data_IF_907353942402
#
_entry.id   IF_907353942402
#
_cell.length_a   1.000
_cell.length_b   1.000
_cell.length_c   1.000
_cell.angle_alpha   90.00
_cell.angle_beta   90.00
_cell.angle_gamma   90.00
#
_symmetry.space_group_name_H-M   'P 1'
#
loop_
_entity.id
_entity.type
_entity.pdbx_description
1 polymer ?
#
# COMPACT_ATOMS: atom_id res chain seq x y z
N UNK A 1 15.58 5.31 -37.61
CA UNK A 1 14.85 6.41 -37.25
C UNK A 1 13.87 6.29 -36.71
N UNK A 2 13.45 5.94 -35.82
CA UNK A 2 12.21 5.97 -35.11
C UNK A 2 12.21 5.96 -33.60
N UNK A 3 12.13 7.10 -33.18
CA UNK A 3 12.33 7.81 -31.72
C UNK A 3 10.65 7.58 -31.56
N UNK A 4 10.32 6.73 -30.39
CA UNK A 4 8.94 6.49 -29.79
C UNK A 4 9.18 6.52 -28.32
N UNK A 5 8.97 8.31 -28.09
CA UNK A 5 9.01 8.52 -26.37
C UNK A 5 7.59 7.59 -25.85
N UNK A 6 7.98 6.64 -25.09
CA UNK A 6 7.03 6.06 -23.95
C UNK A 6 6.03 6.86 -22.93
N UNK A 7 5.39 7.75 -23.23
CA UNK A 7 4.83 8.21 -22.00
C UNK A 7 3.99 7.20 -21.77
N UNK A 8 4.00 7.64 -20.22
CA UNK A 8 3.16 6.48 -19.31
C UNK A 8 2.10 7.68 -18.96
N UNK A 9 1.02 7.58 -18.96
CA UNK A 9 -0.30 8.23 -18.78
C UNK A 9 -0.64 8.15 -17.19
N UNK A 10 -0.96 8.65 -16.84
CA UNK A 10 -1.20 8.77 -15.46
C UNK A 10 -2.62 10.05 -15.72
N UNK A 11 -3.71 8.94 -15.87
CA UNK A 11 -5.15 9.68 -15.74
C UNK A 11 -5.71 9.92 -13.98
N UNK A 12 -5.37 10.92 -13.73
CA UNK A 12 -6.39 11.31 -12.77
C UNK A 12 -7.59 12.77 -13.21
N UNK A 13 -8.45 12.00 -13.82
CA UNK A 13 -9.46 13.05 -14.17
C UNK A 13 -10.07 14.44 -13.38
N UNK A 14 -9.26 15.24 -13.50
CA UNK A 14 -9.31 16.42 -12.71
C UNK A 14 -10.05 17.04 -13.77
N UNK A 15 -11.16 17.37 -14.20
CA UNK A 15 -11.82 18.33 -15.12
C UNK A 15 -11.32 20.11 -14.24
N UNK A 16 -10.89 20.90 -14.72
CA UNK A 16 -10.08 21.84 -14.02
C UNK A 16 -9.30 21.84 -12.71
N UNK A 17 -7.99 22.08 -12.49
CA UNK A 17 -7.06 22.53 -11.71
C UNK A 17 -6.16 22.25 -12.45
N UNK A 18 -5.32 23.77 -12.60
CA UNK A 18 -4.12 24.29 -12.16
C UNK A 18 -3.02 23.56 -11.44
N UNK A 19 -2.89 22.47 -11.59
CA UNK A 19 -2.15 21.63 -9.82
C UNK A 19 -0.86 21.60 -10.28
N UNK A 20 0.43 22.02 -9.75
CA UNK A 20 1.58 21.84 -9.95
C UNK A 20 1.84 20.34 -10.24
N UNK A 21 2.76 20.16 -11.46
CA UNK A 21 3.25 18.85 -11.59
C UNK A 21 4.21 18.46 -10.22
N UNK A 22 3.82 17.06 -10.09
CA UNK A 22 4.90 15.91 -8.96
C UNK A 22 6.46 16.70 -9.03
N UNK A 23 6.79 17.34 -7.73
CA UNK A 23 8.04 17.78 -8.44
C UNK A 23 8.72 16.85 -7.73
N UNK A 24 8.52 16.00 -6.75
CA UNK A 24 9.62 15.27 -6.22
C UNK A 24 9.56 13.92 -6.07
N UNK A 25 10.58 12.54 -6.49
CA UNK A 25 10.14 11.17 -6.50
C UNK A 25 11.28 10.89 -5.19
N UNK A 26 11.17 9.89 -4.70
CA UNK A 26 12.49 9.49 -3.68
C UNK A 26 12.18 7.66 -4.78
N UNK A 27 13.58 7.29 -4.16
CA UNK A 27 13.88 5.83 -4.52
C UNK A 27 14.42 5.02 -3.44
N UNK A 28 14.21 3.93 -3.03
CA UNK A 28 14.99 3.21 -1.97
C UNK A 28 15.91 2.39 -3.01
N UNK A 29 17.41 2.45 -3.28
CA UNK A 29 18.08 2.21 -4.53
C UNK A 29 19.41 1.03 -3.37
N UNK A 30 19.47 0.18 -4.20
CA UNK A 30 20.55 -0.80 -3.96
C UNK A 30 20.38 -1.54 -2.57
N UNK A 31 21.52 -1.09 -1.80
CA UNK A 31 21.43 -1.90 -0.47
C UNK A 31 21.07 -0.74 0.63
N UNK A 32 21.68 0.64 0.26
CA UNK A 32 21.57 1.62 1.09
C UNK A 32 21.24 3.23 0.40
N UNK A 33 21.06 2.84 -0.50
CA UNK A 33 20.85 4.12 -1.35
C UNK A 33 19.71 4.79 -0.91
N UNK A 34 19.40 6.29 -1.11
CA UNK A 34 17.88 6.98 -1.37
C UNK A 34 18.13 8.04 -2.81
N UNK A 35 18.19 7.72 -3.29
CA UNK A 35 18.05 8.65 -4.84
C UNK A 35 16.71 9.52 -4.52
N UNK A 36 17.01 11.18 -4.78
CA UNK A 36 15.62 12.29 -5.15
C UNK A 36 16.01 12.93 -6.42
N UNK A 37 14.98 12.42 -6.75
CA UNK A 37 15.05 13.11 -8.27
C UNK A 37 14.16 14.22 -8.19
N UNK A 38 14.44 15.57 -8.36
CA UNK A 38 13.68 16.90 -8.64
C UNK A 38 13.56 17.21 -10.39
N UNK A 39 13.27 16.54 -11.25
CA UNK A 39 13.38 16.97 -12.76
C UNK A 39 12.87 18.35 -12.81
N UNK A 40 13.84 19.25 -13.75
CA UNK A 40 13.24 20.80 -13.76
C UNK A 40 13.20 21.75 -13.08
N UNK A 41 13.73 21.40 -11.50
CA UNK A 41 13.77 22.23 -10.40
C UNK A 41 14.90 22.98 -10.17
N UNK A 42 15.38 24.53 -10.32
CA UNK A 42 16.56 24.90 -9.77
C UNK A 42 17.50 24.49 -8.41
N UNK A 43 18.83 24.68 -8.88
CA UNK A 43 19.37 24.17 -7.73
C UNK A 43 19.10 24.56 -6.46
N UNK A 44 18.89 26.29 -6.57
CA UNK A 44 18.53 27.01 -5.04
C UNK A 44 16.95 26.32 -4.36
N UNK A 45 15.91 25.86 -5.26
CA UNK A 45 14.97 25.28 -4.81
C UNK A 45 15.01 24.13 -4.50
N UNK A 46 15.97 23.37 -4.59
CA UNK A 46 16.63 22.11 -4.41
C UNK A 46 16.96 21.76 -2.72
N UNK A 47 17.69 23.24 -2.17
CA UNK A 47 18.47 22.75 -0.98
C UNK A 47 17.39 22.21 -0.03
N UNK A 48 16.49 23.23 0.28
CA UNK A 48 15.30 22.81 1.46
C UNK A 48 14.79 21.50 1.46
N UNK A 49 14.58 20.97 0.07
CA UNK A 49 14.45 19.57 0.06
C UNK A 49 15.44 18.51 0.18
N UNK A 50 16.05 18.32 0.02
CA UNK A 50 17.90 17.80 0.14
C UNK A 50 17.47 18.36 1.63
N UNK A 51 18.06 18.96 2.30
CA UNK A 51 17.91 19.64 3.98
C UNK A 51 16.51 18.67 4.52
N UNK A 52 15.64 18.76 3.67
CA UNK A 52 14.31 17.94 4.72
C UNK A 52 14.26 16.58 4.61
N UNK A 53 14.98 16.21 3.47
CA UNK A 53 15.55 14.59 3.33
C UNK A 53 16.21 13.63 4.32
N UNK A 54 17.34 14.45 4.08
CA UNK A 54 18.37 14.41 4.99
C UNK A 54 18.06 14.44 6.37
N UNK A 55 17.39 15.31 7.41
CA UNK A 55 16.81 15.75 8.48
C UNK A 55 15.77 14.87 8.63
N UNK A 56 15.24 14.01 7.73
CA UNK A 56 14.21 13.28 8.06
C UNK A 56 15.04 12.05 8.02
N UNK A 57 15.71 11.30 7.20
CA UNK A 57 16.68 10.14 7.62
C UNK A 57 17.34 9.93 8.70
N UNK A 58 18.26 11.23 8.96
CA UNK A 58 18.87 10.99 10.08
C UNK A 58 18.33 11.14 11.75
N UNK A 59 17.16 11.22 11.64
CA UNK A 59 16.33 10.82 12.88
C UNK A 59 16.24 9.48 13.07
N UNK A 60 16.66 8.40 12.11
CA UNK A 60 16.66 6.90 12.30
C UNK A 60 17.81 6.06 12.28
N UNK A 61 18.50 6.50 11.24
CA UNK A 61 19.82 6.40 10.33
C UNK A 61 20.54 7.15 9.83
N UNK A 62 21.93 7.19 9.97
CA UNK A 62 23.30 8.07 9.65
C UNK A 62 23.08 7.83 8.09
N UNK A 63 22.90 9.08 7.29
CA UNK A 63 23.48 9.86 5.99
C UNK A 63 25.15 9.76 5.84
N UNK A 64 25.30 8.59 5.26
CA UNK A 64 27.42 8.88 5.11
C UNK A 64 27.48 9.60 4.22
N UNK A 65 26.90 9.80 2.96
CA UNK A 65 27.66 10.56 1.64
C UNK A 65 26.28 11.16 0.93
N UNK A 66 26.42 12.01 0.06
CA UNK A 66 25.49 13.12 -0.31
C UNK A 66 26.25 13.31 -1.38
N UNK A 67 25.67 12.94 -2.80
CA UNK A 67 26.03 12.98 -4.40
C UNK A 67 25.06 13.85 -5.15
N UNK A 68 25.43 15.07 -5.45
CA UNK A 68 24.12 15.80 -6.29
C UNK A 68 24.70 15.29 -7.48
N UNK A 69 23.46 15.49 -8.48
CA UNK A 69 22.88 15.63 -9.62
C UNK A 69 22.40 16.47 -10.73
N UNK A 70 22.53 16.64 -11.94
CA UNK A 70 22.09 17.73 -12.68
C UNK A 70 20.33 17.18 -12.42
N UNK A 71 19.49 16.13 -12.15
CA UNK A 71 18.72 15.88 -11.88
C UNK A 71 18.24 15.71 -10.64
N UNK A 72 19.05 15.66 -9.46
CA UNK A 72 18.91 14.96 -8.24
C UNK A 72 20.04 15.38 -7.20
N UNK A 73 19.37 14.51 -6.22
CA UNK A 73 20.89 13.99 -5.43
C UNK A 73 20.74 12.50 -4.51
N UNK A 74 21.76 11.97 -4.66
CA UNK A 74 21.67 10.53 -4.13
C UNK A 74 22.09 10.46 -2.14
N UNK A 75 21.63 10.17 -1.89
CA UNK A 75 21.73 9.74 -0.33
C UNK A 75 22.28 8.31 -0.05
N UNK A 76 23.69 8.16 0.32
CA UNK A 76 23.90 7.12 0.84
C UNK A 76 24.05 6.59 2.06
N UNK A 77 23.33 5.93 3.02
CA UNK A 77 23.14 5.47 4.26
C UNK A 77 24.35 4.67 4.54
N UNK A 78 24.48 4.81 5.48
CA UNK A 78 25.79 3.63 6.67
C UNK A 78 25.25 2.56 6.76
N UNK A 79 26.07 1.53 6.35
CA UNK A 79 25.58 0.12 6.62
C UNK A 79 24.40 -0.84 5.53
N UNK A 80 23.54 -1.63 5.66
CA UNK A 80 22.60 -2.18 4.53
C UNK A 80 21.20 -2.30 4.81
N UNK A 81 20.73 -0.81 5.41
CA UNK A 81 19.42 -0.52 6.10
C UNK A 81 17.92 -0.88 4.99
N UNK A 82 18.27 -1.60 4.15
CA UNK A 82 17.32 -1.94 3.16
C UNK A 82 17.27 -3.50 3.40
N UNK A 83 18.18 -4.20 4.30
CA UNK A 83 17.88 -5.56 4.50
C UNK A 83 18.19 -6.48 5.76
N UNK A 84 18.22 -5.29 6.60
CA UNK A 84 18.22 -5.25 8.02
C UNK A 84 16.49 -6.13 8.98
N UNK A 85 16.98 -6.64 9.73
CA UNK A 85 16.12 -7.09 10.71
C UNK A 85 15.66 -6.58 12.01
N UNK A 86 14.64 -7.58 13.01
CA UNK A 86 14.63 -7.14 14.27
C UNK A 86 14.46 -5.38 14.62
N UNK A 87 14.63 -4.91 15.30
CA UNK A 87 14.95 -3.48 15.41
C UNK A 87 15.63 -2.52 14.78
N UNK A 88 17.16 -2.97 14.24
CA UNK A 88 17.43 -1.77 12.86
C UNK A 88 16.39 -1.98 11.45
N UNK A 89 15.65 -3.24 11.36
CA UNK A 89 14.65 -3.24 10.35
C UNK A 89 13.09 -2.37 10.69
N UNK A 90 12.99 -1.93 11.75
CA UNK A 90 12.38 -0.87 12.44
C UNK A 90 12.59 0.39 12.35
N UNK A 91 14.05 0.82 12.67
CA UNK A 91 14.91 1.99 12.42
C UNK A 91 14.70 2.63 11.28
N UNK A 92 15.22 1.42 9.96
CA UNK A 92 14.98 1.74 8.68
C UNK A 92 13.81 2.12 8.11
N UNK A 93 12.65 1.39 8.36
CA UNK A 93 11.46 2.19 8.17
C UNK A 93 11.46 3.54 9.10
N UNK A 94 11.44 3.99 9.99
CA UNK A 94 11.25 4.91 10.85
C UNK A 94 12.00 6.10 10.04
N UNK A 95 13.31 6.07 9.61
CA UNK A 95 14.07 6.91 8.47
C UNK A 95 13.68 6.87 7.34
N UNK A 96 12.60 5.83 6.65
CA UNK A 96 11.76 7.02 5.25
C UNK A 96 10.33 7.44 5.96
N UNK A 97 10.05 7.08 7.67
CA UNK A 97 8.85 7.89 8.13
C UNK A 97 9.32 9.26 8.22
N UNK A 98 10.44 9.61 9.09
CA UNK A 98 10.96 10.62 8.98
C UNK A 98 11.50 11.94 7.83
N UNK A 99 11.57 11.07 6.78
CA UNK A 99 11.63 11.92 5.25
C UNK A 99 10.51 12.49 4.85
N UNK A 100 9.36 11.18 5.06
CA UNK A 100 7.79 12.09 4.87
C UNK A 100 7.12 13.26 5.57
N UNK A 101 7.62 13.18 7.02
CA UNK A 101 7.27 13.94 8.02
C UNK A 101 8.01 15.21 7.71
N UNK A 102 9.46 15.33 7.50
CA UNK A 102 10.11 16.07 7.28
C UNK A 102 9.93 16.92 6.23
N UNK A 103 9.67 15.96 4.82
CA UNK A 103 9.29 16.61 3.55
C UNK A 103 7.86 17.59 3.34
N UNK A 104 6.80 17.56 5.00
CA UNK A 104 5.77 17.48 4.50
C UNK A 104 6.12 18.78 5.43
N UNK A 105 6.40 18.59 6.94
CA UNK A 105 6.16 19.80 8.10
C UNK A 105 7.25 20.91 7.48
N UNK A 106 8.60 20.65 7.02
CA UNK A 106 9.62 21.78 6.44
C UNK A 106 9.60 22.25 4.82
N UNK A 107 9.28 21.68 4.15
CA UNK A 107 8.72 22.37 2.48
C UNK A 107 7.41 21.85 2.17
N UNK A 108 6.90 21.21 2.74
CA UNK A 108 4.84 21.16 2.55
C UNK A 108 4.75 20.35 1.27
N UNK A 109 6.12 19.32 1.27
CA UNK A 109 5.63 18.00 -0.35
C UNK A 109 5.48 16.51 0.85
N UNK A 110 3.83 16.10 0.32
CA UNK A 110 3.37 15.64 1.16
C UNK A 110 3.48 13.99 -0.24
N UNK A 111 3.41 13.05 0.31
CA UNK A 111 3.59 11.88 -0.67
C UNK A 111 2.35 11.61 -1.10
N UNK A 112 1.92 12.01 -2.57
CA UNK A 112 0.35 11.58 -3.05
C UNK A 112 0.60 10.30 -3.51
N UNK A 113 1.45 9.51 -3.98
CA UNK A 113 1.24 8.05 -4.45
C UNK A 113 2.60 7.52 -3.88
N UNK A 114 2.90 5.58 -3.86
CA UNK A 114 3.95 5.10 -4.17
C UNK A 114 3.67 4.14 -5.28
N UNK A 115 4.61 3.93 -5.74
CA UNK A 115 4.57 3.12 -7.90
C UNK A 115 5.80 2.37 -7.66
N UNK A 116 5.54 1.50 -8.25
CA UNK A 116 6.32 -0.17 -8.61
C UNK A 116 6.86 0.10 -10.42
N UNK A 117 7.84 0.81 -10.34
CA UNK A 117 8.39 0.79 -11.57
C UNK A 117 9.53 -0.15 -12.19
N UNK A 118 9.11 -1.16 -13.22
CA UNK A 118 10.38 -2.12 -13.35
C UNK A 118 11.45 -1.68 -14.30
N UNK A 119 12.51 -2.44 -13.73
CA UNK A 119 13.67 -1.79 -14.21
C UNK A 119 14.19 -3.04 -15.07
N UNK A 120 15.48 -3.38 -15.51
CA UNK A 120 15.97 -4.60 -15.79
C UNK A 120 16.21 -5.70 -14.35
N UNK A 121 16.23 -5.40 -13.11
CA UNK A 121 17.11 -6.13 -12.28
C UNK A 121 15.30 -6.15 -11.20
N UNK A 122 14.26 -5.56 -12.10
CA UNK A 122 12.94 -5.92 -11.22
C UNK A 122 11.55 -4.62 -10.49
N UNK A 123 10.94 -5.11 -10.06
CA UNK A 123 9.86 -3.41 -9.46
C UNK A 123 10.46 -3.43 -8.57
N UNK A 124 10.71 -1.49 -8.41
CA UNK A 124 11.39 -0.81 -7.51
C UNK A 124 10.36 -0.27 -6.87
N UNK A 125 9.95 -0.12 -5.75
CA UNK A 125 9.25 1.23 -5.22
C UNK A 125 9.33 2.77 -5.36
N UNK A 126 9.19 3.30 -5.78
CA UNK A 126 9.33 4.94 -6.17
C UNK A 126 7.90 5.40 -4.95
N UNK A 127 8.45 6.84 -4.35
CA UNK A 127 7.79 7.64 -3.48
C UNK A 127 7.53 8.94 -4.53
N UNK A 128 6.18 9.15 -4.64
CA UNK A 128 5.91 10.41 -5.45
C UNK A 128 5.21 11.59 -4.52
N UNK A 129 5.69 12.50 -4.48
CA UNK A 129 5.73 13.38 -4.04
C UNK A 129 4.65 15.16 -4.50
N UNK A 130 4.50 15.49 -3.84
CA UNK A 130 3.25 16.73 -4.31
C UNK A 130 3.69 17.85 -3.35
N UNK A 131 3.98 18.93 -3.95
CA UNK A 131 3.78 20.47 -3.27
C UNK A 131 2.26 20.72 -2.43
N UNK A 132 2.10 20.65 -1.58
CA UNK A 132 0.91 20.83 -0.87
C UNK A 132 0.51 22.63 -1.12
N UNK A 133 -0.15 22.91 -0.90
CA UNK A 133 -0.88 24.58 -0.57
C UNK A 133 -0.45 24.82 0.30
N UNK A 134 0.08 26.39 0.81
CA UNK A 134 1.06 26.48 2.12
C UNK A 134 0.20 26.30 3.51
N UNK A 135 -0.95 25.98 3.92
CA UNK A 135 -1.81 25.90 4.66
C UNK A 135 -2.18 24.38 5.12
N UNK A 136 -1.41 23.75 5.02
CA UNK A 136 -0.95 21.81 5.44
C UNK A 136 -1.56 21.97 6.62
N UNK A 137 -2.51 21.43 7.04
CA UNK A 137 -2.47 20.82 8.58
C UNK A 137 -1.63 20.03 8.56
N UNK A 138 -0.93 20.27 10.11
CA UNK A 138 -0.44 19.48 10.99
C UNK A 138 -0.74 17.88 10.75
N UNK A 139 0.06 16.47 10.65
CA UNK A 139 -0.50 15.55 10.95
C UNK A 139 0.38 14.14 11.76
N UNK A 140 -0.04 13.40 12.07
CA UNK A 140 0.37 12.29 12.42
C UNK A 140 0.84 11.35 11.44
N UNK A 141 1.85 10.43 11.53
CA UNK A 141 2.28 9.51 10.67
C UNK A 141 2.70 8.13 11.71
N UNK A 142 2.30 7.28 11.13
CA UNK A 142 2.52 5.97 11.49
C UNK A 142 2.44 4.91 10.14
N UNK A 143 4.05 4.26 10.13
CA UNK A 143 4.01 2.61 9.95
C UNK A 143 3.42 1.63 10.13
N UNK A 144 2.68 0.72 9.23
CA UNK A 144 2.54 -0.61 9.31
C UNK A 144 2.98 -1.61 8.76
N UNK A 145 4.01 -2.22 9.18
CA UNK A 145 4.85 -2.93 8.33
C UNK A 145 4.58 -4.79 8.66
N UNK A 146 4.74 -5.57 7.63
CA UNK A 146 3.94 -7.06 7.66
C UNK A 146 5.68 -7.84 6.80
N UNK A 147 6.14 -8.22 8.19
CA UNK A 147 7.06 -8.68 8.21
C UNK A 147 7.32 -9.98 8.22
N UNK A 148 8.76 -10.54 7.69
CA UNK A 148 8.83 -12.16 8.06
C UNK A 148 7.99 -12.98 6.95
N UNK A 149 7.30 -13.63 7.74
CA UNK A 149 6.11 -14.93 7.38
C UNK A 149 4.60 -14.34 8.15
N UNK A 150 4.86 -14.02 9.61
CA UNK A 150 3.79 -14.14 10.58
C UNK A 150 4.14 -12.62 11.34
N UNK A 151 4.75 -12.06 10.98
CA UNK A 151 4.87 -10.39 11.60
C UNK A 151 4.21 -9.39 11.37
N UNK A 152 3.45 -8.55 12.47
CA UNK A 152 3.09 -7.51 12.29
C UNK A 152 3.76 -6.37 12.99
N UNK A 153 4.05 -5.23 12.45
CA UNK A 153 5.02 -4.23 13.39
C UNK A 153 4.03 -2.93 13.19
N UNK A 154 3.51 -1.99 14.66
CA UNK A 154 3.10 -0.62 14.08
C UNK A 154 4.43 -0.01 14.91
N UNK A 155 4.47 1.36 13.99
CA UNK A 155 5.89 2.17 14.86
C UNK A 155 4.89 3.63 14.21
N UNK A 156 6.05 4.86 15.06
CA UNK A 156 5.50 5.80 14.99
C UNK A 156 7.20 6.52 14.47
N UNK A 157 7.14 7.77 14.17
CA UNK A 157 8.23 8.91 14.17
C UNK A 157 8.98 8.24 15.50
N UNK A 158 10.65 8.57 14.97
CA UNK A 158 11.48 8.18 16.21
C UNK A 158 11.45 9.18 17.24
N UNK A 159 11.48 8.53 18.40
CA UNK A 159 11.52 9.02 19.91
C UNK A 159 10.16 9.24 20.30
N UNK A 160 8.94 9.39 19.16
CA UNK A 160 7.47 9.56 19.69
C UNK A 160 6.72 8.44 19.89
N UNK A 161 6.64 8.02 20.79
CA UNK A 161 6.13 6.88 21.74
C UNK A 161 4.81 6.50 20.63
N UNK A 162 4.06 5.19 20.64
CA UNK A 162 2.99 4.71 20.25
C UNK A 162 1.44 5.37 21.10
N UNK A 163 0.62 5.40 20.05
CA UNK A 163 -1.26 5.88 20.40
C UNK A 163 -1.16 4.23 20.99
N UNK A 164 -1.67 4.17 22.51
CA UNK A 164 -1.71 3.12 22.89
C UNK A 164 -3.38 2.68 22.56
N UNK A 165 -4.13 3.85 22.62
CA UNK A 165 -5.38 3.57 21.63
C UNK A 165 -5.50 2.47 20.42
N UNK A 166 -4.57 3.34 19.78
CA UNK A 166 -4.51 1.99 18.32
C UNK A 166 -3.96 1.17 18.33
N UNK A 167 -2.55 1.02 19.54
CA UNK A 167 -2.28 -0.56 19.53
C UNK A 167 -3.20 -1.54 19.97
N UNK A 168 -4.04 -1.16 20.55
CA UNK A 168 -5.09 -1.90 21.16
C UNK A 168 -6.19 -2.19 20.12
N UNK A 169 -6.29 -1.09 19.73
CA UNK A 169 -7.41 -1.43 18.47
C UNK A 169 -6.69 -2.11 17.18
N UNK A 170 -5.72 -2.36 16.72
CA UNK A 170 -5.16 -3.12 15.73
C UNK A 170 -4.93 -4.51 16.08
N UNK A 171 -4.86 -4.94 17.59
CA UNK A 171 -4.43 -5.83 18.36
C UNK A 171 -6.02 -6.35 18.25
N UNK A 172 -7.28 -5.79 18.07
CA UNK A 172 -8.48 -6.34 18.06
C UNK A 172 -8.76 -6.94 16.84
N UNK A 173 -8.36 -6.00 15.98
CA UNK A 173 -8.19 -6.16 14.24
C UNK A 173 -7.57 -7.27 13.99
N UNK A 174 -6.49 -7.65 14.70
CA UNK A 174 -5.95 -9.05 14.68
C UNK A 174 -6.74 -10.33 14.95
N UNK A 175 -6.98 -10.23 16.17
CA UNK A 175 -7.74 -11.03 17.11
C UNK A 175 -8.98 -11.49 15.74
N UNK A 176 -10.13 -10.51 15.43
CA UNK A 176 -11.35 -10.37 14.78
C UNK A 176 -10.99 -11.03 13.16
N UNK A 177 -9.54 -10.71 12.90
CA UNK A 177 -9.04 -11.08 10.85
C UNK A 177 -8.63 -12.29 11.12
N UNK A 178 -7.77 -13.42 12.46
CA UNK A 178 -7.36 -13.95 12.02
C UNK A 178 -7.59 -15.24 12.80
N UNK A 179 -8.16 -16.26 12.22
CA UNK A 179 -8.28 -16.98 13.53
C UNK A 179 -7.12 -18.19 13.78
N UNK A 180 -6.56 -17.67 13.85
CA UNK A 180 -5.22 -18.77 14.63
C UNK A 180 -4.85 -18.00 15.80
N UNK A 181 -5.03 -16.73 15.35
CA UNK A 181 -4.67 -15.68 16.82
C UNK A 181 -3.09 -15.24 16.82
N UNK A 182 -2.67 -14.43 17.88
CA UNK A 182 -1.72 -13.79 17.85
C UNK A 182 -1.00 -14.84 18.95
N UNK A 183 0.25 -14.99 18.92
CA UNK A 183 1.15 -16.14 20.15
C UNK A 183 2.04 -15.06 20.82
N UNK A 184 2.25 -13.98 20.66
CA UNK A 184 2.75 -12.90 21.41
C UNK A 184 3.17 -11.47 21.17
N UNK A 185 2.53 -10.60 21.94
CA UNK A 185 2.59 -8.85 21.82
C UNK A 185 3.98 -8.70 22.21
N UNK A 186 4.69 -7.93 21.82
CA UNK A 186 5.68 -7.77 22.52
C UNK A 186 6.70 -6.50 21.53
N UNK A 187 7.36 -5.60 22.46
CA UNK A 187 8.35 -4.12 21.76
C UNK A 187 9.29 -4.96 20.87
N UNK A 188 9.52 -3.41 20.00
CA UNK A 188 10.72 -4.28 18.74
C UNK A 188 11.53 -3.31 18.38
N UNK A 189 12.58 -3.23 19.02
CA UNK A 189 13.24 -1.18 19.15
C UNK A 189 11.77 -0.38 19.31
N UNK A 190 11.52 0.82 18.91
CA UNK A 190 10.27 1.86 19.14
C UNK A 190 8.99 1.30 18.08
N UNK A 191 8.92 0.20 17.74
CA UNK A 191 7.37 -0.78 17.37
C UNK A 191 7.01 -1.62 18.65
N UNK A 192 5.47 -1.84 18.35
CA UNK A 192 4.71 -2.63 19.31
C UNK A 192 4.81 -3.68 17.60
N UNK A 193 5.03 -4.85 18.11
CA UNK A 193 5.47 -6.31 17.43
C UNK A 193 4.41 -6.85 18.21
N UNK A 194 3.10 -7.73 16.78
CA UNK A 194 2.85 -8.81 16.38
C UNK A 194 2.76 -9.77 16.55
N UNK A 195 3.67 -11.14 16.91
CA UNK A 195 3.69 -12.40 16.18
C UNK A 195 2.87 -13.61 16.18
N UNK A 196 2.23 -13.41 14.72
CA UNK A 196 1.34 -14.19 14.76
C UNK A 196 1.11 -15.52 14.50
N UNK A 197 0.02 -16.47 14.60
CA UNK A 197 0.33 -17.91 14.88
C UNK A 197 0.41 -18.04 13.41
N UNK A 198 0.94 -19.14 12.80
CA UNK A 198 1.39 -19.50 11.72
C UNK A 198 1.92 -18.81 10.35
N UNK A 199 1.74 -18.80 8.83
CA UNK A 199 2.43 -17.80 8.16
C UNK A 199 1.28 -16.91 7.61
N UNK A 200 0.41 -16.29 7.95
CA UNK A 200 -0.45 -15.15 6.78
C UNK A 200 0.53 -14.49 6.01
N UNK A 201 1.18 -14.32 6.13
CA UNK A 201 2.16 -13.57 4.47
C UNK A 201 3.31 -14.11 3.65
N UNK A 202 2.94 -15.64 3.96
CA UNK A 202 3.28 -16.70 2.91
C UNK A 202 1.95 -17.85 2.87
N UNK A 203 1.04 -17.16 3.12
CA UNK A 203 -0.54 -17.89 3.14
C UNK A 203 -0.45 -19.07 1.66
N UNK A 204 -1.24 -20.57 2.13
CA UNK A 204 -1.77 -21.40 1.48
C UNK A 204 -2.84 -21.64 1.32
N UNK A 205 -3.66 -21.68 0.02
CA UNK A 205 -5.27 -22.31 0.45
C UNK A 205 -6.21 -21.02 0.56
N UNK A 206 -7.24 -21.83 1.80
CA UNK A 206 -7.87 -21.02 2.26
C UNK A 206 -7.33 -20.07 3.42
N UNK A 207 -6.09 -20.63 4.14
CA UNK A 207 -5.55 -19.14 4.93
C UNK A 207 -5.31 -17.86 3.64
N UNK A 208 -5.30 -18.24 2.78
CA UNK A 208 -5.05 -16.85 1.63
C UNK A 208 -6.35 -15.95 1.84
N UNK A 209 -7.51 -16.47 1.88
CA UNK A 209 -9.02 -15.71 2.82
C UNK A 209 -8.54 -15.05 3.78
N UNK A 210 -8.12 -16.16 4.65
CA UNK A 210 -7.80 -15.47 6.39
C UNK A 210 -7.35 -14.23 6.28
N UNK A 211 -5.60 -14.36 5.35
CA UNK A 211 -4.87 -13.20 5.52
C UNK A 211 -5.81 -11.87 4.93
N UNK A 212 -6.49 -12.13 3.71
CA UNK A 212 -7.19 -10.77 3.46
C UNK A 212 -8.71 -10.16 4.23
N UNK A 213 -8.96 -11.31 5.20
CA UNK A 213 -9.70 -10.89 6.65
C UNK A 213 -8.86 -9.99 7.26
N UNK A 214 -7.49 -10.71 7.73
CA UNK A 214 -6.69 -9.86 8.76
C UNK A 214 -6.48 -8.92 8.30
N UNK A 215 -5.73 -8.29 6.83
CA UNK A 215 -5.71 -6.98 6.15
C UNK A 215 -7.29 -6.00 6.56
N UNK A 216 -8.34 -6.96 5.85
CA UNK A 216 -9.14 -5.87 5.92
C UNK A 216 -9.90 -5.49 7.37
N UNK A 217 -9.66 -6.15 8.02
CA UNK A 217 -9.96 -6.07 9.39
C UNK A 217 -9.53 -4.83 10.13
N UNK A 218 -7.58 -4.76 9.42
CA UNK A 218 -6.63 -3.54 10.58
C UNK A 218 -6.51 -2.65 9.46
N UNK A 219 -7.29 -2.55 8.29
CA UNK A 219 -7.63 -1.49 6.88
C UNK A 219 -9.21 -0.49 7.88
N UNK A 220 -9.88 -1.52 8.18
CA UNK A 220 -11.29 -0.68 8.86
C UNK A 220 -10.76 -0.22 10.00
N UNK A 221 -9.81 -0.63 11.03
CA UNK A 221 -9.37 0.07 12.24
C UNK A 221 -8.99 1.46 11.71
N UNK A 222 -7.84 1.24 10.67
CA UNK A 222 -7.32 2.66 10.30
C UNK A 222 -8.18 3.65 9.73
N UNK A 223 -8.89 3.27 8.64
CA UNK A 223 -9.72 3.99 8.34
C UNK A 223 -10.93 4.59 9.05
N UNK A 224 -11.29 4.35 10.20
CA UNK A 224 -11.99 4.08 11.31
C UNK A 224 -11.31 5.34 12.27
N UNK A 225 -10.35 5.44 12.32
CA UNK A 225 -9.42 6.27 13.42
C UNK A 225 -8.65 7.34 12.49
N UNK A 226 -9.62 7.71 11.21
CA UNK A 226 -9.00 8.58 9.96
C UNK A 226 -7.52 8.76 9.49
N UNK A 227 -7.32 7.80 9.45
CA UNK A 227 -5.91 7.80 9.09
C UNK A 227 -5.98 7.09 7.59
N UNK A 228 -5.40 8.11 6.74
CA UNK A 228 -5.25 7.72 4.78
C UNK A 228 -4.11 6.95 4.88
N UNK A 229 -4.00 6.30 4.20
CA UNK A 229 -2.85 5.68 3.36
C UNK A 229 -2.16 6.89 2.72
N UNK A 230 -0.92 6.94 3.36
CA UNK A 230 0.33 8.12 2.74
C UNK A 230 0.92 7.63 1.52
N UNK A 231 1.31 6.21 1.76
CA UNK A 231 2.17 5.13 0.87
C UNK A 231 2.51 3.54 0.71
N UNK A 232 2.98 3.11 0.16
CA UNK A 232 3.11 1.64 0.28
C UNK A 232 4.12 1.58 -0.59
N UNK A 233 5.00 1.22 0.29
CA UNK A 233 6.58 0.22 -0.48
C UNK A 233 6.63 -1.20 -0.44
N UNK A 234 6.51 -1.93 -1.00
CA UNK A 234 6.47 -3.16 -1.25
C UNK A 234 7.89 -3.42 -1.49
N UNK A 235 8.02 -5.42 -1.32
CA UNK A 235 9.13 -5.52 -1.86
C UNK A 235 10.22 -6.22 -0.76
N UNK A 236 11.87 -5.87 -0.83
CA UNK A 236 12.18 -5.89 0.68
C UNK A 236 11.93 -4.90 2.13
N UNK A 237 11.16 -3.82 2.41
CA UNK A 237 10.91 -3.52 3.42
C UNK A 237 9.01 -3.27 2.88
N UNK A 238 8.89 -4.24 3.04
CA UNK A 238 7.30 -4.28 2.89
C UNK A 238 6.58 -3.22 4.32
N UNK A 239 5.86 -2.00 3.90
CA UNK A 239 5.28 -1.33 5.00
C UNK A 239 3.88 -0.15 4.45
N UNK A 240 2.58 -0.41 5.25
CA UNK A 240 2.11 0.72 4.81
C UNK A 240 1.99 1.80 5.87
N UNK A 241 2.57 3.48 5.10
CA UNK A 241 2.98 4.31 5.73
C UNK A 241 1.37 4.62 5.84
N UNK A 242 0.57 5.29 6.93
CA UNK A 242 -0.23 6.01 6.93
C UNK A 242 -0.35 7.42 7.62
N UNK A 243 -1.09 8.57 7.01
CA UNK A 243 -1.27 9.35 7.41
C UNK A 243 -2.81 10.01 8.06
N UNK A 244 -2.54 10.51 9.13
CA UNK A 244 -3.88 11.55 10.12
C UNK A 244 -3.34 13.03 10.17
N UNK A 245 -4.69 13.89 9.73
CA UNK A 245 -4.88 14.81 10.35
C UNK A 245 -4.41 15.17 11.79
N UNK A 246 -4.03 16.05 12.23
CA UNK A 246 -4.14 16.51 13.19
C UNK A 246 -5.75 17.09 13.64
N UNK A 247 -5.96 17.80 12.74
CA UNK A 247 -7.17 18.48 13.21
C UNK A 247 -8.92 17.56 13.17
N UNK A 248 -8.09 16.18 12.66
CA UNK A 248 -9.08 14.73 12.01
C UNK A 248 -9.58 14.91 13.89
N UNK A 249 -10.82 14.67 14.07
CA UNK A 249 -11.26 14.68 15.68
C UNK A 249 -10.74 12.81 15.96
N UNK A 250 -9.92 12.35 16.85
CA UNK A 250 -9.40 11.71 17.59
C UNK A 250 -10.43 10.76 18.46
N UNK A 251 -11.70 11.15 18.41
CA UNK A 251 -12.94 10.72 19.26
C UNK A 251 -14.13 10.39 18.60
N UNK A 252 -14.12 10.99 17.34
CA UNK A 252 -14.95 10.53 16.23
C UNK A 252 -14.47 8.95 15.93
N UNK A 253 -15.30 7.43 16.25
CA UNK A 253 -15.31 6.72 16.33
C UNK A 253 -16.21 6.56 14.60
N UNK A 254 -15.23 6.91 13.53
CA UNK A 254 -16.51 7.05 12.59
C UNK A 254 -17.58 5.58 12.32
N UNK A 255 -18.32 6.19 11.44
CA UNK A 255 -19.20 4.51 11.28
C UNK A 255 -18.51 3.34 10.73
N UNK A 256 -18.68 2.46 11.42
CA UNK A 256 -17.78 1.08 11.10
C UNK A 256 -18.11 0.58 9.74
N UNK A 257 -17.69 0.80 8.84
CA UNK A 257 -18.10 1.13 7.68
C UNK A 257 -17.46 -0.39 7.06
N UNK A 258 -17.55 -1.58 6.50
CA UNK A 258 -17.48 -2.99 6.14
C UNK A 258 -15.91 -2.69 5.13
N UNK A 259 -15.15 -3.52 5.23
CA UNK A 259 -13.61 -3.42 4.19
C UNK A 259 -14.18 -4.53 3.51
N UNK A 260 -14.17 -4.48 1.81
CA UNK A 260 -14.92 -5.83 1.32
C UNK A 260 -13.19 -6.06 0.18
N UNK A 261 -12.61 -6.94 0.14
CA UNK A 261 -11.56 -7.71 -0.33
C UNK A 261 -12.38 -8.15 -1.83
N UNK A 262 -11.21 -7.98 -3.08
CA UNK A 262 -11.25 -8.33 -4.28
C UNK A 262 -10.23 -9.18 -4.09
N UNK A 263 -10.00 -10.58 -4.43
CA UNK A 263 -8.58 -11.23 -4.73
C UNK A 263 -8.61 -11.84 -6.05
N UNK A 264 -7.61 -11.65 -7.67
CA UNK A 264 -7.31 -11.83 -8.45
C UNK A 264 -6.95 -13.35 -8.08
N UNK A 265 -6.64 -14.32 -8.49
CA UNK A 265 -6.25 -15.58 -7.86
C UNK A 265 -5.98 -16.57 -9.24
N UNK A 266 -4.97 -17.05 -9.39
CA UNK A 266 -3.96 -17.09 -10.85
C UNK A 266 -5.06 -19.16 -10.53
N UNK A 267 -5.02 -19.36 -11.96
CA UNK A 267 -4.44 -18.33 -13.60
C UNK A 267 -6.20 -17.75 -13.66
N UNK A 268 -7.47 -18.00 -12.59
CA UNK A 268 -8.71 -18.01 -13.40
C UNK A 268 -9.64 -17.17 -12.49
N UNK A 269 -9.59 -16.99 -10.73
CA UNK A 269 -10.61 -17.50 -10.19
C UNK A 269 -10.06 -15.71 -9.33
N UNK A 270 -11.77 -15.07 -8.81
CA UNK A 270 -11.77 -14.11 -8.38
C UNK A 270 -12.65 -14.50 -7.00
N UNK A 271 -11.60 -14.24 -5.37
CA UNK A 271 -12.55 -14.24 -4.48
C UNK A 271 -13.21 -12.97 -4.20
N UNK A 272 -14.17 -13.00 -3.30
CA UNK A 272 -14.60 -12.05 -2.85
C UNK A 272 -15.15 -11.89 -0.85
N UNK A 273 -14.30 -11.50 -0.21
CA UNK A 273 -14.40 -11.05 1.11
C UNK A 273 -14.51 -10.07 1.90
N UNK A 274 -15.30 -9.70 3.07
CA UNK A 274 -15.67 -9.36 4.24
C UNK A 274 -15.51 -8.73 5.66
N UNK A 275 -15.10 -7.84 6.34
CA UNK A 275 -14.99 -7.88 7.67
C UNK A 275 -16.32 -7.83 8.27
N UNK A 276 -17.60 -7.51 7.15
CA UNK A 276 -18.96 -8.48 7.56
C UNK A 276 -19.71 -8.67 6.45
N UNK A 277 -19.75 -10.49 6.37
CA UNK A 277 -20.04 -10.69 5.42
C UNK A 277 -21.71 -10.35 5.13
N UNK A 278 -22.43 -9.38 5.84
CA UNK A 278 -23.77 -9.45 5.51
C UNK A 278 -23.60 -8.01 4.24
N UNK A 279 -22.47 -7.52 4.19
CA UNK A 279 -21.88 -6.54 2.89
C UNK A 279 -21.90 -7.21 2.00
N UNK A 280 -21.60 -8.52 1.93
CA UNK A 280 -21.03 -9.13 0.27
C UNK A 280 -22.34 -9.27 -0.11
N UNK A 281 -23.30 -9.34 -0.21
CA UNK A 281 -24.40 -10.09 -0.82
C UNK A 281 -24.77 -9.17 -1.68
N UNK A 282 -24.64 -7.79 -1.90
CA UNK A 282 -24.72 -6.92 -2.71
C UNK A 282 -23.87 -6.86 -3.49
N UNK A 283 -22.29 -6.68 -3.46
CA UNK A 283 -21.50 -6.70 -3.73
C UNK A 283 -20.92 -7.99 -4.92
N UNK A 284 -21.28 -9.11 -4.31
CA UNK A 284 -21.72 -10.53 -4.65
C UNK A 284 -22.33 -10.25 -6.33
N UNK A 285 -23.42 -9.50 -6.22
CA UNK A 285 -24.44 -10.00 -6.92
C UNK A 285 -23.81 -8.92 -8.32
N UNK A 286 -23.28 -7.65 -7.86
CA UNK A 286 -22.95 -6.62 -9.08
C UNK A 286 -21.62 -7.65 -9.70
N UNK A 287 -20.88 -8.14 -8.51
CA UNK A 287 -19.79 -8.51 -9.48
C UNK A 287 -19.97 -10.41 -10.12
N UNK A 288 -20.83 -10.41 -9.98
CA UNK A 288 -21.54 -12.20 -10.85
C UNK A 288 -21.88 -11.34 -11.98
N UNK A 289 -23.29 -10.09 -11.99
CA UNK A 289 -24.29 -9.83 -13.40
C UNK A 289 -23.07 -9.32 -14.15
N UNK A 290 -21.66 -8.45 -13.71
CA UNK A 290 -20.12 -7.86 -14.48
C UNK A 290 -20.09 -8.74 -15.54
N UNK A 291 -19.75 -10.16 -14.81
CA UNK A 291 -18.94 -10.97 -15.09
C UNK A 291 -19.48 -12.21 -15.96
N UNK A 292 -21.22 -12.00 -16.06
CA UNK A 292 -22.55 -12.77 -17.01
C UNK A 292 -22.74 -11.41 -17.80
N UNK A 293 -22.01 -10.46 -18.11
CA UNK A 293 -22.23 -9.47 -19.70
C UNK A 293 -21.69 -9.73 -20.51
N UNK A 294 -22.77 -9.68 -21.90
CA UNK A 294 -22.28 -10.27 -23.30
C UNK A 294 -20.98 -8.96 -23.16
N UNK A 295 -20.82 -7.90 -23.04
CA UNK A 295 -20.02 -6.73 -22.93
C UNK A 295 -18.66 -7.17 -22.76
N UNK A 296 -18.28 -8.21 -21.96
CA UNK A 296 -16.93 -8.58 -21.45
C UNK A 296 -16.57 -9.21 -22.37
N UNK A 297 -16.92 -10.83 -22.19
CA UNK A 297 -16.73 -12.08 -23.23
C UNK A 297 -18.49 -12.69 -22.85
N UNK A 298 -18.41 -13.45 -23.83
CA UNK A 298 -19.34 -14.46 -23.67
C UNK A 298 -19.17 -15.54 -22.77
N UNK A 299 -20.04 -15.83 -21.70
CA UNK A 299 -19.42 -17.04 -20.93
C UNK A 299 -18.24 -17.22 -19.88
N UNK A 300 -17.72 -16.42 -19.62
CA UNK A 300 -16.48 -15.92 -18.78
C UNK A 300 -16.95 -16.50 -17.26
N UNK A 301 -18.04 -16.49 -16.93
CA UNK A 301 -18.08 -17.15 -15.50
C UNK A 301 -18.92 -18.81 -15.95
N UNK A 302 -17.76 -19.27 -15.37
CA UNK A 302 -18.08 -20.92 -15.19
C UNK A 302 -18.87 -21.63 -14.07
N UNK A 303 -18.82 -20.82 -12.96
CA UNK A 303 -19.12 -21.39 -11.87
C UNK A 303 -18.79 -20.26 -10.40
N UNK A 304 -19.44 -20.85 -9.58
CA UNK A 304 -19.30 -19.66 -7.95
C UNK A 304 -19.69 -20.79 -7.09
N UNK A 305 -19.15 -20.38 -5.48
CA UNK A 305 -18.84 -21.51 -4.93
C UNK A 305 -18.59 -21.10 -3.90
N UNK A 306 -18.69 -21.13 -2.38
CA UNK A 306 -17.99 -21.15 -1.10
C UNK A 306 -16.71 -21.78 -1.07
N UNK A 307 -15.43 -20.65 -0.69
CA UNK A 307 -13.94 -20.79 -0.94
C UNK A 307 -13.67 -19.91 0.93
N UNK A 308 -13.79 -20.85 2.14
CA UNK A 308 -13.54 -20.55 2.99
C UNK A 308 -14.53 -19.69 4.02
N UNK A 309 -13.85 -18.25 3.91
CA UNK A 309 -15.24 -17.16 4.40
C UNK A 309 -15.12 -16.06 2.99
N UNK A 310 -15.16 -16.60 1.42
CA UNK A 310 -15.39 -15.65 0.64
C UNK A 310 -16.00 -16.51 -0.27
N UNK A 311 -16.57 -15.88 -1.57
CA UNK A 311 -17.31 -16.76 -2.36
C UNK A 311 -16.19 -16.36 -3.62
N UNK A 312 -15.65 -17.69 -4.33
CA UNK A 312 -15.09 -17.45 -5.32
C UNK A 312 -15.44 -17.82 -6.48
N UNK A 313 -15.21 -16.85 -7.71
CA UNK A 313 -16.09 -16.96 -8.87
C UNK A 313 -14.62 -17.55 -9.73
N UNK A 314 -15.21 -18.47 -10.67
CA UNK A 314 -13.82 -19.38 -11.48
C UNK A 314 -14.66 -19.25 -13.06
N UNK A 315 -13.66 -18.72 -13.58
CA UNK A 315 -13.83 -17.75 -14.70
C UNK A 315 -13.43 -19.25 -16.06
N UNK A 316 -13.85 -18.48 -16.72
CA UNK A 316 -13.07 -19.38 -18.02
C UNK A 316 -11.81 -19.17 -19.17
N UNK A 317 -11.37 -20.12 -19.51
CA UNK A 317 -9.89 -19.92 -19.49
C UNK A 317 -8.50 -19.68 -18.67
N UNK A 318 -7.55 -18.68 -19.11
CA UNK A 318 -7.09 -18.29 -17.47
C UNK A 318 -6.58 -16.16 -17.77
N UNK A 319 -7.49 -16.01 -17.07
CA UNK A 319 -7.25 -14.19 -17.37
C UNK A 319 -6.03 -13.63 -16.56
N UNK A 320 -5.63 -14.30 -15.95
CA UNK A 320 -4.55 -13.68 -14.20
C UNK A 320 -3.75 -15.00 -14.55
N UNK A 321 -2.88 -15.63 -15.84
CA UNK A 321 -1.87 -16.29 -15.81
C UNK A 321 -0.71 -15.11 -16.09
N UNK A 322 0.33 -15.95 -15.46
CA UNK A 322 1.34 -15.04 -15.11
C UNK A 322 2.24 -14.50 -16.37
N UNK A 323 1.57 -14.85 -18.08
CA UNK A 323 2.19 -14.33 -19.42
C UNK A 323 1.20 -14.22 -19.97
N UNK A 324 0.24 -13.44 -19.88
CA UNK A 324 -0.99 -13.45 -20.91
C UNK A 324 -0.26 -12.90 -21.79
N UNK A 325 -0.84 -13.59 -23.06
CA UNK A 325 -0.07 -13.23 -24.59
C UNK A 325 -1.41 -12.42 -25.29
N UNK A 326 -1.24 -11.36 -26.13
CA UNK A 326 -2.91 -11.17 -26.67
C UNK A 326 -4.01 -10.21 -25.78
N UNK A 327 -5.14 -11.74 -26.35
CA UNK A 327 -6.29 -11.06 -25.89
C UNK A 327 -6.53 -11.50 -24.39
N UNK A 328 -5.65 -12.27 -23.90
CA UNK A 328 -5.66 -12.54 -22.11
C UNK A 328 -5.42 -11.30 -21.53
N UNK A 329 -4.09 -10.42 -22.20
CA UNK A 329 -4.00 -9.48 -21.13
C UNK A 329 -5.30 -8.24 -21.31
N UNK A 330 -5.79 -7.96 -22.70
CA UNK A 330 -6.63 -7.32 -22.28
C UNK A 330 -7.64 -7.65 -21.92
N UNK A 331 -8.21 -8.97 -21.59
CA UNK A 331 -9.31 -9.94 -20.93
C UNK A 331 -8.99 -9.30 -19.16
N UNK A 332 -8.04 -9.38 -18.87
CA UNK A 332 -7.84 -9.29 -17.49
C UNK A 332 -8.35 -7.61 -17.00
N UNK A 333 -7.60 -6.65 -17.89
CA UNK A 333 -7.85 -5.40 -17.77
C UNK A 333 -9.32 -5.00 -17.50
N UNK A 334 -10.37 -5.67 -18.87
CA UNK A 334 -11.63 -5.33 -18.47
C UNK A 334 -12.14 -6.24 -17.29
N UNK A 335 -11.98 -7.30 -16.89
CA UNK A 335 -12.50 -7.37 -15.88
C UNK A 335 -12.26 -7.09 -14.50
N UNK A 336 -11.11 -6.38 -14.56
CA UNK A 336 -10.61 -5.58 -13.45
C UNK A 336 -11.31 -4.23 -13.54
N UNK A 337 -11.65 -3.68 -14.80
CA UNK A 337 -12.18 -2.75 -14.81
C UNK A 337 -13.80 -2.67 -14.08
N UNK A 338 -14.46 -3.86 -15.08
CA UNK A 338 -15.99 -4.20 -14.66
C UNK A 338 -15.97 -4.45 -12.93
N UNK A 339 -14.90 -5.44 -12.26
CA UNK A 339 -15.59 -5.31 -11.08
C UNK A 339 -15.24 -4.11 -10.47
N UNK A 340 -14.51 -2.81 -10.60
CA UNK A 340 -14.26 -1.60 -9.73
C UNK A 340 -15.72 -0.94 -10.47
N UNK A 341 -16.40 -1.03 -11.44
CA UNK A 341 -17.46 -0.63 -11.60
C UNK A 341 -18.74 -1.05 -10.86
N UNK A 342 -18.59 -2.55 -11.03
CA UNK A 342 -19.67 -3.37 -10.27
C UNK A 342 -19.44 -2.83 -8.73
N UNK A 343 -18.31 -2.59 -7.95
CA UNK A 343 -18.31 -2.32 -6.48
C UNK A 343 -19.04 -0.69 -6.06
N UNK A 344 -18.60 0.10 -7.42
CA UNK A 344 -18.94 1.28 -7.29
C UNK A 344 -20.62 1.78 -7.26
N UNK A 345 -21.24 0.60 -8.44
CA UNK A 345 -22.57 0.52 -8.49
C UNK A 345 -23.36 0.08 -7.36
N UNK A 346 -22.87 -0.73 -6.35
CA UNK A 346 -23.66 -1.01 -5.04
C UNK A 346 -22.76 0.00 -3.62
N UNK A 347 -22.01 1.02 -3.88
CA UNK A 347 -21.31 2.38 -3.32
C UNK A 347 -20.32 2.05 -2.76
N UNK A 348 -19.54 0.90 -2.91
CA UNK A 348 -18.27 0.90 -2.52
C UNK A 348 -17.02 1.77 -3.24
N UNK A 349 -16.40 2.71 -2.46
CA UNK A 349 -15.16 3.20 -3.14
C UNK A 349 -13.96 2.32 -2.99
N UNK A 350 -13.18 2.43 -4.36
CA UNK A 350 -11.66 1.87 -4.07
C UNK A 350 -11.08 2.94 -3.42
N UNK A 351 -10.54 2.07 -2.19
CA UNK A 351 -9.32 2.94 -1.40
C UNK A 351 -8.19 2.42 -1.52
N UNK A 352 -7.26 1.10 -1.90
CA UNK A 352 -6.35 0.64 -2.00
C UNK A 352 -6.08 -0.69 -2.96
N UNK A 353 -4.50 -0.98 -3.47
CA UNK A 353 -4.57 -1.95 -3.80
C UNK A 353 -3.34 -2.39 -3.33
N UNK A 354 -3.38 -3.62 -2.79
CA UNK A 354 -1.76 -4.23 -1.64
C UNK A 354 -1.92 -5.23 -2.36
N UNK A 355 -0.25 -5.07 -2.60
CA UNK A 355 0.74 -6.97 -2.53
C UNK A 355 1.65 -7.34 -1.69
N UNK A 356 0.96 -7.66 -0.04
CA UNK A 356 2.07 -7.60 0.94
C UNK A 356 2.33 -9.17 0.91
N UNK A 357 1.75 -10.19 0.04
CA UNK A 357 2.31 -11.56 0.11
C UNK A 357 3.67 -11.79 -0.54
N UNK A 358 3.89 -12.33 -0.06
CA UNK A 358 5.90 -12.80 -0.33
C UNK A 358 5.77 -13.76 -1.40
N UNK A 359 4.59 -14.78 -1.35
CA UNK A 359 5.10 -16.02 -2.30
C UNK A 359 4.03 -15.56 -3.88
N UNK A 360 4.86 -15.72 -4.80
CA UNK A 360 4.04 -15.11 -6.53
C UNK A 360 3.81 -15.59 -7.35
N UNK A 361 2.24 -16.45 -6.51
CA UNK A 361 1.23 -16.34 -6.81
C UNK A 361 0.46 -16.19 -5.72
N UNK A 362 0.33 -15.46 -5.28
CA UNK A 362 -0.95 -14.36 -4.27
C UNK A 362 -0.89 -13.02 -5.10
N UNK A 363 -1.72 -12.91 -6.08
CA UNK A 363 -1.36 -11.85 -6.41
C UNK A 363 -2.36 -10.63 -5.53
N UNK A 364 -1.98 -9.53 -5.85
CA UNK A 364 -2.58 -8.21 -5.29
C UNK A 364 -4.27 -8.17 -4.64
N UNK A 365 -4.78 -7.89 -3.92
CA UNK A 365 -5.60 -7.54 -3.60
C UNK A 365 -6.46 -5.68 -3.69
N UNK A 366 -7.66 -5.64 -3.96
CA UNK A 366 -8.27 -4.84 -4.21
C UNK A 366 -9.24 -4.65 -2.35
N UNK A 367 -8.96 -3.18 -2.21
CA UNK A 367 -10.00 -3.11 -0.98
C UNK A 367 -10.67 -1.77 -1.21
N UNK A 368 -12.06 -2.07 -0.78
CA UNK A 368 -12.93 -1.38 -0.89
C UNK A 368 -13.91 -1.11 0.43
N UNK A 369 -14.59 0.10 0.67
CA UNK A 369 -15.04 0.64 2.04
C UNK A 369 -16.45 1.43 1.28
#
# INVERSE_FOLDING_TARGET
>A
MFNEDHSIWWTRAYANDTTPLPDLCLALQGWSGVTAVTSGMPHEAREPLVAAIRSGLETAWVVDEVKESPDGVDLSLETLPWICFGSDGVQARQAVLGALVSLEKRVGYRLATSVRVADSRGLKPKLVFQKMPQEADRAEYVGLSFNQMDRVRLFGPPHQGLDQFLVSAISGAIAAGWPRGCSRQQECGEAEEWVLKGFPFDAFFKSRVDTRLLLSNILQVMWQQNFEIAGVVEGKLPVIYWRRSENASKDIRGPVNPVVSVMFNAPNKIRITSTDQRSLSPAIAAVREALQSPQVWKDVLKEDSLYGRSIEFKLDNWPFFRRPVGSNAVLSTSILLNVINAMASVGLTFKASLNLARHRSCMGSLFFQ
#
